data_IF_837857474581
#
_entry.id   IF_837857474581
#
_cell.length_a   1.000
_cell.length_b   1.000
_cell.length_c   1.000
_cell.angle_alpha   90.00
_cell.angle_beta   90.00
_cell.angle_gamma   90.00
#
_symmetry.space_group_name_H-M   'P 1'
#
loop_
_entity.id
_entity.type
_entity.pdbx_description
1 polymer ?
#
# COMPACT_ATOMS: atom_id res chain seq x y z
N UNK A 1 -53.50 44.57 37.58
CA UNK A 1 -53.84 43.09 37.03
C UNK A 1 -52.13 43.65 36.44
N UNK A 2 -51.24 42.91 36.59
CA UNK A 2 -50.21 43.06 36.00
C UNK A 2 -49.87 41.64 35.85
N UNK A 3 -49.93 40.97 34.96
CA UNK A 3 -49.69 39.59 34.68
C UNK A 3 -48.12 39.96 33.97
N UNK A 4 -47.03 39.48 34.74
CA UNK A 4 -45.95 39.02 34.12
C UNK A 4 -45.45 37.73 33.40
N UNK A 5 -44.66 37.91 32.10
CA UNK A 5 -44.84 36.88 31.55
C UNK A 5 -43.31 36.53 31.59
N UNK A 6 -42.93 35.38 32.10
CA UNK A 6 -41.58 34.86 32.54
C UNK A 6 -41.51 33.83 31.53
N UNK A 7 -40.31 34.18 30.97
CA UNK A 7 -39.91 33.67 29.38
C UNK A 7 -38.96 32.81 29.87
N UNK A 8 -39.12 31.41 29.81
CA UNK A 8 -38.19 30.53 30.17
C UNK A 8 -37.34 30.16 29.13
N UNK A 9 -35.60 30.91 29.35
CA UNK A 9 -34.82 30.55 27.51
C UNK A 9 -35.02 28.85 28.21
N UNK A 10 -35.35 28.10 28.06
CA UNK A 10 -34.72 26.65 28.18
C UNK A 10 -33.85 26.49 27.00
N UNK A 11 -32.10 26.71 27.72
CA UNK A 11 -30.85 26.56 27.24
C UNK A 11 -30.86 25.00 26.92
N UNK A 12 -31.80 24.72 26.09
CA UNK A 12 -31.48 23.09 25.52
C UNK A 12 -29.52 22.90 25.43
N UNK A 13 -28.90 22.43 25.84
CA UNK A 13 -27.51 21.90 25.87
C UNK A 13 -27.49 20.99 25.07
N UNK A 14 -27.43 21.28 23.34
CA UNK A 14 -27.32 21.07 21.95
C UNK A 14 -26.03 20.30 21.93
N UNK A 15 -26.14 18.85 22.42
CA UNK A 15 -24.64 18.32 22.42
C UNK A 15 -24.34 18.46 20.88
N UNK A 16 -22.92 19.39 21.02
CA UNK A 16 -22.26 19.54 19.36
C UNK A 16 -21.22 18.00 19.38
N UNK A 17 -21.94 16.74 19.54
CA UNK A 17 -21.37 15.42 18.75
C UNK A 17 -21.50 15.86 17.57
N UNK A 18 -20.15 16.00 16.83
CA UNK A 18 -19.58 16.32 15.76
C UNK A 18 -19.95 14.67 14.78
N UNK A 19 -19.68 14.39 13.54
CA UNK A 19 -20.45 13.72 12.83
C UNK A 19 -18.94 12.17 13.27
N UNK A 20 -20.07 11.03 13.37
CA UNK A 20 -19.74 9.93 13.98
C UNK A 20 -18.69 9.57 12.73
N UNK A 21 -17.25 9.48 13.16
CA UNK A 21 -16.46 8.71 11.94
C UNK A 21 -15.71 8.24 12.78
N UNK A 22 -15.59 6.40 11.44
CA UNK A 22 -14.48 5.34 12.39
C UNK A 22 -12.77 6.23 12.55
N UNK A 23 -11.94 5.69 13.21
CA UNK A 23 -10.55 5.71 13.60
C UNK A 23 -9.75 4.29 13.84
N UNK A 24 -8.99 3.75 13.41
CA UNK A 24 -8.26 2.74 13.29
C UNK A 24 -7.15 3.32 13.92
N UNK A 25 -6.83 2.42 15.20
CA UNK A 25 -5.50 2.08 16.00
C UNK A 25 -5.30 0.54 15.47
N UNK A 26 -3.82 0.13 15.87
CA UNK A 26 -2.91 -0.94 16.04
C UNK A 26 -1.88 -0.92 17.01
N UNK A 27 -2.02 -1.96 17.77
CA UNK A 27 -1.21 -2.65 19.11
C UNK A 27 0.32 -2.23 18.33
N UNK A 28 0.67 -2.42 17.40
CA UNK A 28 2.05 -1.79 16.38
C UNK A 28 1.75 -1.94 15.29
N UNK A 29 2.85 -1.15 14.66
CA UNK A 29 2.70 -1.23 13.15
C UNK A 29 4.08 -2.22 12.43
N UNK A 30 4.50 -3.16 13.81
CA UNK A 30 5.73 -3.55 12.67
C UNK A 30 4.90 -5.17 13.79
N UNK A 31 5.43 -6.03 12.97
CA UNK A 31 5.16 -7.25 13.55
C UNK A 31 6.48 -8.09 12.90
N UNK A 32 7.12 -8.18 14.28
CA UNK A 32 8.50 -9.05 14.05
C UNK A 32 7.99 -10.71 14.07
N UNK A 33 8.48 -11.61 12.89
CA UNK A 33 8.19 -12.69 13.04
C UNK A 33 9.62 -13.16 13.87
N UNK A 34 10.67 -12.84 14.04
CA UNK A 34 11.95 -13.22 14.93
C UNK A 34 12.64 -13.93 13.88
N UNK A 35 13.63 -15.07 14.14
CA UNK A 35 14.66 -15.69 13.88
C UNK A 35 13.31 -17.06 13.43
N UNK A 36 13.58 -16.92 11.73
CA UNK A 36 12.64 -18.29 11.07
C UNK A 36 13.51 -19.29 10.24
N UNK A 37 13.18 -20.68 10.53
CA UNK A 37 13.73 -21.40 9.56
C UNK A 37 13.66 -21.27 8.07
N UNK A 38 14.07 -21.56 7.08
CA UNK A 38 14.16 -21.61 5.58
C UNK A 38 12.83 -22.93 5.35
N UNK A 39 12.12 -22.50 4.45
CA UNK A 39 11.12 -23.57 3.99
C UNK A 39 10.22 -23.95 4.90
N UNK A 40 9.46 -22.50 5.39
CA UNK A 40 8.47 -23.33 6.90
C UNK A 40 7.80 -21.54 6.51
N UNK A 41 6.16 -22.28 7.16
CA UNK A 41 5.50 -21.16 6.82
C UNK A 41 5.28 -20.63 8.67
N UNK A 42 5.32 -19.42 9.02
CA UNK A 42 5.35 -18.33 10.34
C UNK A 42 4.09 -17.84 10.41
N UNK A 43 3.46 -17.72 11.23
CA UNK A 43 2.34 -16.68 11.77
C UNK A 43 2.58 -15.45 12.52
N UNK A 44 2.20 -14.44 12.19
CA UNK A 44 2.15 -13.09 12.61
C UNK A 44 0.95 -12.23 13.20
N UNK A 45 0.84 -11.56 13.76
CA UNK A 45 -0.53 -10.78 13.66
C UNK A 45 -0.58 -9.14 14.05
N UNK A 46 -1.65 -8.58 14.32
CA UNK A 46 -1.67 -7.23 14.29
C UNK A 46 -2.99 -7.61 15.40
N UNK A 47 -3.08 -6.54 16.04
CA UNK A 47 -5.13 -5.93 16.76
C UNK A 47 -4.74 -4.92 16.16
N UNK A 48 -6.14 -4.69 15.60
CA UNK A 48 -6.50 -3.84 14.98
C UNK A 48 -8.08 -3.46 15.49
N UNK A 49 -8.15 -1.75 16.06
CA UNK A 49 -9.33 -1.08 16.85
C UNK A 49 -9.41 -0.39 16.43
N UNK A 50 -10.58 0.22 16.83
CA UNK A 50 -11.95 1.16 15.79
C UNK A 50 -11.86 2.16 17.56
N UNK A 51 -11.19 3.31 17.34
CA UNK A 51 -11.15 3.70 18.58
C UNK A 51 -12.35 5.18 18.08
N UNK A 52 -12.45 4.97 16.52
CA UNK A 52 -13.69 5.79 16.39
C UNK A 52 -15.36 6.15 16.79
N UNK A 53 -16.20 6.31 16.40
CA UNK A 53 -17.68 6.34 17.01
C UNK A 53 -18.57 5.65 15.73
N UNK A 54 -18.45 5.55 14.82
CA UNK A 54 -18.48 4.55 13.29
C UNK A 54 -17.89 3.54 13.22
N UNK A 55 -18.58 2.61 12.55
CA UNK A 55 -18.10 1.22 11.94
C UNK A 55 -16.92 1.75 11.36
N UNK A 56 -15.54 0.73 11.43
CA UNK A 56 -14.78 0.67 10.68
C UNK A 56 -15.11 -0.59 9.62
N UNK A 57 -14.91 -0.22 8.34
CA UNK A 57 -14.72 -1.45 7.75
C UNK A 57 -13.63 -1.29 6.77
N UNK A 58 -13.00 -2.62 6.91
CA UNK A 58 -11.62 -2.98 6.58
C UNK A 58 -12.09 -3.88 4.88
N UNK A 59 -11.65 -3.37 3.80
CA UNK A 59 -11.71 -3.28 2.39
C UNK A 59 -10.78 -4.69 2.10
N UNK A 60 -9.65 -4.37 0.85
CA UNK A 60 -8.75 -4.88 0.68
C UNK A 60 -7.51 -5.02 1.26
N UNK A 61 -7.18 -6.32 1.44
CA UNK A 61 -6.20 -6.64 2.56
C UNK A 61 -4.93 -7.27 1.47
N UNK A 62 -3.79 -7.06 1.81
CA UNK A 62 -3.16 -7.20 0.55
C UNK A 62 -0.71 -7.56 1.37
N UNK A 63 -0.52 -7.67 1.17
CA UNK A 63 0.36 -7.83 1.25
C UNK A 63 1.97 -7.60 -0.11
N UNK A 64 2.62 -7.15 -0.19
CA UNK A 64 3.53 -6.98 -1.31
C UNK A 64 4.70 -7.78 -1.89
N UNK A 65 4.85 -9.13 -1.01
CA UNK A 65 4.94 -10.42 -1.61
C UNK A 65 4.01 -11.27 -1.86
N UNK A 66 4.33 -12.16 -2.81
CA UNK A 66 3.49 -13.38 -2.60
C UNK A 66 3.57 -14.19 -2.11
N UNK A 67 4.96 -14.37 -1.07
CA UNK A 67 5.65 -14.55 -0.06
C UNK A 67 4.46 -15.08 1.40
N UNK A 68 3.62 -13.99 1.34
CA UNK A 68 2.86 -13.79 2.54
C UNK A 68 1.40 -13.77 1.72
N UNK A 69 0.39 -14.17 2.86
CA UNK A 69 -1.24 -14.12 2.85
C UNK A 69 -1.69 -13.11 4.33
N UNK A 70 -2.26 -12.65 4.03
CA UNK A 70 -2.56 -12.15 5.25
C UNK A 70 -4.54 -11.55 5.33
N UNK A 71 -4.98 -12.32 6.21
CA UNK A 71 -6.31 -12.28 6.27
C UNK A 71 -7.44 -11.79 8.38
N UNK A 72 -8.48 -11.69 7.84
CA UNK A 72 -9.05 -11.00 9.11
C UNK A 72 -10.61 -11.61 9.30
N UNK A 73 -10.68 -11.88 10.32
CA UNK A 73 -12.16 -13.19 10.04
C UNK A 73 -13.77 -12.37 10.08
N UNK A 74 -13.80 -11.14 10.49
CA UNK A 74 -14.31 -9.87 10.16
C UNK A 74 -13.58 -8.87 9.77
N UNK A 75 -14.28 -8.32 8.76
CA UNK A 75 -13.94 -6.93 7.79
C UNK A 75 -15.22 -5.44 8.77
N UNK A 76 -15.95 -5.57 9.56
CA UNK A 76 -16.51 -5.10 10.40
C UNK A 76 -16.08 -4.73 11.50
N UNK A 77 -15.58 -3.87 12.35
CA UNK A 77 -15.20 -3.34 13.98
C UNK A 77 -16.15 -2.41 14.33
N UNK A 78 -16.85 -2.58 15.42
CA UNK A 78 -17.60 -1.59 15.71
C UNK A 78 -16.58 -0.92 17.05
N UNK A 79 -17.42 0.01 17.09
CA UNK A 79 -16.79 1.30 18.00
C UNK A 79 -15.65 0.90 19.25
N UNK A 80 -14.73 0.98 19.54
CA UNK A 80 -14.23 0.29 20.89
C UNK A 80 -14.30 -1.03 20.83
N UNK A 81 -14.20 -1.98 20.05
CA UNK A 81 -13.73 -3.25 19.43
C UNK A 81 -12.70 -3.45 18.87
N UNK A 82 -11.89 -4.79 18.72
CA UNK A 82 -11.20 -4.49 18.67
C UNK A 82 -10.88 -6.08 17.37
N UNK A 83 -10.33 -6.17 16.36
CA UNK A 83 -9.99 -7.63 15.59
C UNK A 83 -8.89 -7.55 15.18
N UNK A 84 -8.10 -9.07 14.89
CA UNK A 84 -6.93 -9.68 14.81
C UNK A 84 -6.78 -9.81 13.56
N UNK A 85 -5.91 -8.79 12.50
CA UNK A 85 -5.42 -9.27 11.33
C UNK A 85 -4.10 -9.97 11.78
N UNK A 86 -4.36 -11.43 10.95
CA UNK A 86 -3.26 -12.46 10.74
C UNK A 86 -2.20 -12.15 9.90
N UNK A 87 -1.46 -12.45 9.26
CA UNK A 87 -0.02 -12.61 8.75
C UNK A 87 0.17 -14.27 8.97
N UNK A 88 0.38 -14.73 6.96
CA UNK A 88 1.03 -15.94 6.79
C UNK A 88 1.98 -16.01 6.03
N UNK A 89 3.52 -16.35 6.36
CA UNK A 89 4.50 -15.73 5.68
C UNK A 89 5.05 -17.13 5.37
N UNK A 90 5.55 -17.67 3.98
CA UNK A 90 6.37 -18.35 4.15
C UNK A 90 7.36 -17.86 3.92
N UNK A 91 8.74 -18.69 4.30
CA UNK A 91 10.53 -18.41 3.87
C UNK A 91 10.75 -18.93 2.43
N UNK A 92 11.40 -18.43 1.74
CA UNK A 92 12.15 -19.04 0.61
C UNK A 92 13.25 -20.05 1.39
N UNK A 93 13.87 -20.83 0.34
CA UNK A 93 14.61 -21.55 0.73
C UNK A 93 16.27 -20.86 0.56
N UNK A 94 15.96 -19.58 1.23
CA UNK A 94 17.26 -18.92 1.55
C UNK A 94 17.41 -18.11 2.64
N UNK A 95 18.66 -17.78 3.31
CA UNK A 95 18.91 -16.94 3.87
C UNK A 95 18.84 -15.61 4.14
N UNK A 96 18.59 -14.56 4.73
CA UNK A 96 18.33 -13.25 4.84
C UNK A 96 17.27 -12.33 5.37
N UNK A 97 16.85 -10.93 5.39
CA UNK A 97 16.23 -10.50 6.40
C UNK A 97 14.85 -10.57 5.19
N UNK A 98 13.88 -10.69 6.01
CA UNK A 98 12.43 -10.80 5.91
C UNK A 98 11.90 -9.24 5.96
N UNK A 99 11.40 -8.66 4.99
CA UNK A 99 10.60 -7.65 5.13
C UNK A 99 9.83 -7.41 4.29
N UNK A 100 8.56 -7.20 4.82
CA UNK A 100 7.26 -7.12 3.94
C UNK A 100 6.52 -6.34 4.66
N UNK A 101 5.42 -5.49 3.58
CA UNK A 101 4.17 -4.58 3.70
C UNK A 101 3.25 -5.11 3.75
N UNK A 102 2.09 -4.83 4.70
CA UNK A 102 0.89 -5.33 4.80
C UNK A 102 0.25 -4.09 4.45
N UNK A 103 -0.83 -3.94 4.16
CA UNK A 103 -1.51 -2.52 3.45
C UNK A 103 -2.73 -3.18 3.72
N UNK A 104 -3.74 -2.69 4.56
CA UNK A 104 -5.30 -2.65 5.29
C UNK A 104 -6.01 -1.34 4.46
N UNK A 105 -6.95 -1.45 3.44
CA UNK A 105 -7.69 -0.23 3.06
C UNK A 105 -8.88 -0.58 4.18
N UNK A 106 -8.80 1.05 4.50
CA UNK A 106 -9.85 1.40 5.22
C UNK A 106 -10.96 2.39 4.71
N UNK A 107 -12.01 2.29 5.22
CA UNK A 107 -13.10 3.81 5.47
C UNK A 107 -13.09 4.95 5.94
N UNK A 108 -11.37 5.21 6.37
CA UNK A 108 -11.38 5.93 7.36
C UNK A 108 -10.96 7.65 6.86
N UNK A 109 -11.44 8.62 7.11
CA UNK A 109 -11.18 9.60 6.23
C UNK A 109 -10.21 10.18 6.51
N UNK A 110 -9.44 10.88 4.91
CA UNK A 110 -8.48 10.96 4.76
C UNK A 110 -7.18 10.28 4.95
N UNK A 111 -7.47 8.93 5.92
CA UNK A 111 -6.35 7.82 6.01
C UNK A 111 -6.97 6.21 5.54
N UNK A 112 -7.46 6.27 3.84
CA UNK A 112 -7.92 5.02 3.37
C UNK A 112 -6.81 3.99 3.62
N UNK A 113 -5.48 4.30 3.48
CA UNK A 113 -4.49 2.97 3.72
C UNK A 113 -3.96 2.97 5.33
N UNK A 114 -4.26 1.84 5.82
CA UNK A 114 -3.35 1.69 6.85
C UNK A 114 -1.93 1.09 6.50
N UNK A 115 -0.61 1.31 7.02
CA UNK A 115 0.26 0.89 6.47
C UNK A 115 1.11 0.08 7.30
N UNK A 116 1.18 -1.17 7.61
CA UNK A 116 1.89 -2.63 8.56
C UNK A 116 3.21 -2.75 8.14
N UNK A 117 4.01 -3.34 8.61
CA UNK A 117 5.49 -3.96 8.34
C UNK A 117 5.61 -5.19 8.70
N UNK A 118 5.94 -6.64 8.14
CA UNK A 118 6.05 -7.65 8.75
C UNK A 118 7.84 -7.73 8.56
N UNK A 119 8.56 -7.93 9.75
CA UNK A 119 9.99 -7.97 9.60
C UNK A 119 10.53 -9.50 10.15
N UNK A 120 11.34 -9.66 10.12
CA UNK A 120 12.11 -10.72 10.82
C UNK A 120 13.88 -11.31 10.04
N UNK A 121 14.02 -12.31 10.39
CA UNK A 121 15.42 -13.00 9.58
C UNK A 121 15.24 -14.64 9.46
N UNK A 122 15.94 -14.50 8.25
CA UNK A 122 15.98 -16.13 7.88
C UNK A 122 17.17 -16.64 8.13
N UNK A 123 17.51 -17.87 8.88
CA UNK A 123 18.54 -18.37 9.23
C UNK A 123 18.52 -19.69 10.00
N UNK A 124 19.29 -20.43 10.62
CA UNK A 124 19.48 -21.86 11.07
C UNK A 124 19.09 -21.36 12.55
N UNK A 125 17.76 -22.49 12.74
CA UNK A 125 16.86 -22.32 14.41
C UNK A 125 17.83 -21.97 15.40
N UNK A 126 17.79 -21.43 16.47
CA UNK A 126 18.72 -21.18 17.68
C UNK A 126 17.73 -19.76 18.40
N UNK A 127 17.34 -20.48 19.82
CA UNK A 127 17.00 -19.42 21.19
C UNK A 127 17.65 -18.12 21.23
N UNK A 128 16.96 -17.32 21.36
CA UNK A 128 16.98 -16.19 22.10
C UNK A 128 16.59 -14.50 21.63
N UNK A 129 15.29 -13.98 21.95
CA UNK A 129 15.13 -13.04 21.86
C UNK A 129 16.01 -12.06 22.50
N UNK A 130 16.97 -11.13 21.41
CA UNK A 130 17.18 -10.04 21.78
C UNK A 130 16.51 -9.01 21.77
N UNK A 131 16.02 -8.27 22.26
CA UNK A 131 15.59 -6.98 21.87
C UNK A 131 16.33 -6.16 21.26
N UNK A 132 15.83 -5.96 20.08
CA UNK A 132 15.95 -4.84 18.78
C UNK A 132 15.93 -3.63 19.52
N UNK A 133 16.86 -2.63 20.28
CA UNK A 133 16.74 -1.31 20.68
C UNK A 133 16.54 -0.83 19.03
N UNK A 134 15.72 -0.23 18.76
CA UNK A 134 15.58 0.51 17.71
C UNK A 134 17.13 1.11 17.76
N UNK A 135 17.49 0.95 16.35
CA UNK A 135 18.27 1.48 15.29
C UNK A 135 17.87 3.18 15.41
N UNK A 136 18.70 4.40 15.76
CA UNK A 136 18.29 5.56 15.69
C UNK A 136 18.01 5.46 13.84
N UNK A 137 16.84 6.09 13.96
CA UNK A 137 16.48 6.53 12.28
C UNK A 137 17.47 7.06 11.65
N UNK A 138 18.19 5.97 10.64
CA UNK A 138 19.40 6.52 9.62
C UNK A 138 19.04 8.17 9.21
N UNK A 139 19.68 9.03 9.52
CA UNK A 139 19.13 10.16 9.31
C UNK A 139 19.29 10.25 7.60
N UNK A 140 18.15 10.93 7.53
CA UNK A 140 17.91 11.37 5.50
C UNK A 140 19.02 10.75 4.95
N UNK A 141 19.24 9.66 4.42
CA UNK A 141 20.35 9.33 3.77
C UNK A 141 20.19 9.80 2.35
N UNK A 142 20.58 10.83 2.09
CA UNK A 142 20.98 11.02 0.77
C UNK A 142 21.21 10.31 -0.47
N UNK A 143 20.15 9.11 -0.73
CA UNK A 143 20.49 8.32 -2.14
C UNK A 143 19.76 9.42 -3.18
N UNK A 144 20.40 10.18 -3.73
CA UNK A 144 20.12 11.31 -5.30
C UNK A 144 20.03 10.45 -6.11
N UNK A 145 19.02 9.80 -6.30
CA UNK A 145 18.03 9.45 -7.36
C UNK A 145 16.47 9.93 -7.41
N UNK A 146 16.37 11.18 -6.69
CA UNK A 146 15.27 11.87 -7.28
C UNK A 146 15.06 12.36 -8.75
N UNK A 147 14.45 12.03 -9.30
CA UNK A 147 13.95 13.18 -10.20
C UNK A 147 14.61 13.87 -10.85
N UNK A 148 15.52 13.54 -12.06
CA UNK A 148 14.96 14.11 -13.36
C UNK A 148 13.81 13.72 -13.84
N UNK A 149 13.56 15.12 -13.73
CA UNK A 149 11.84 14.82 -14.46
C UNK A 149 12.12 14.53 -16.26
N UNK A 150 11.14 13.26 -16.46
CA UNK A 150 11.62 13.07 -18.04
C UNK A 150 11.19 14.05 -18.88
N UNK A 151 12.49 13.92 -20.33
CA UNK A 151 12.67 15.01 -21.27
C UNK A 151 11.17 15.17 -21.84
N UNK A 152 10.52 16.15 -21.95
CA UNK A 152 9.03 15.79 -22.30
C UNK A 152 8.88 15.40 -23.58
N UNK A 153 7.76 14.74 -23.65
CA UNK A 153 7.76 13.61 -24.36
C UNK A 153 8.44 12.26 -24.44
N UNK A 154 9.05 11.91 -23.63
CA UNK A 154 10.08 10.48 -23.39
C UNK A 154 8.84 9.57 -22.80
N UNK A 155 8.07 8.36 -23.47
CA UNK A 155 7.68 7.77 -23.08
C UNK A 155 7.50 6.86 -21.48
N UNK A 156 7.30 7.08 -20.64
CA UNK A 156 7.66 6.68 -19.14
C UNK A 156 7.38 5.04 -18.87
N UNK A 157 8.01 4.31 -18.45
CA UNK A 157 8.28 2.65 -18.00
C UNK A 157 8.08 2.61 -16.35
N UNK A 158 7.16 2.63 -15.82
CA UNK A 158 7.55 2.24 -14.55
C UNK A 158 7.29 0.85 -13.98
N UNK A 159 8.48 0.86 -13.32
CA UNK A 159 8.56 -0.57 -12.63
C UNK A 159 8.61 -0.52 -11.12
N UNK A 160 7.50 -1.40 -10.46
CA UNK A 160 7.25 -1.37 -9.31
C UNK A 160 7.87 -2.72 -9.04
N UNK A 161 8.33 -2.66 -7.95
CA UNK A 161 9.09 -4.54 -7.60
C UNK A 161 9.23 -4.13 -6.38
N UNK A 162 9.78 -5.63 -5.90
CA UNK A 162 10.34 -6.08 -4.29
C UNK A 162 12.03 -6.85 -4.81
N UNK A 163 13.08 -5.93 -3.68
CA UNK A 163 14.00 -6.16 -3.70
C UNK A 163 14.57 -8.33 -3.99
N UNK A 164 13.99 -8.40 -3.17
CA UNK A 164 13.84 -9.80 -2.47
C UNK A 164 12.87 -10.79 -3.75
N UNK A 165 12.18 -10.33 -4.85
CA UNK A 165 11.76 -10.84 -6.10
C UNK A 165 12.61 -11.78 -6.65
N UNK A 166 11.94 -13.04 -7.05
CA UNK A 166 12.53 -13.79 -7.65
C UNK A 166 12.71 -13.39 -9.26
N UNK A 167 13.63 -13.62 -10.26
CA UNK A 167 13.63 -13.18 -11.76
C UNK A 167 13.60 -11.79 -11.65
N UNK A 168 13.52 -10.84 -10.76
CA UNK A 168 14.02 -9.15 -10.69
C UNK A 168 14.91 -8.79 -11.44
N UNK A 169 16.31 -9.67 -11.44
CA UNK A 169 17.46 -9.53 -12.19
C UNK A 169 17.10 -9.51 -14.04
N UNK A 170 16.46 -10.67 -14.20
CA UNK A 170 16.13 -10.65 -15.54
C UNK A 170 15.44 -9.20 -15.89
N UNK A 171 14.28 -8.69 -15.40
CA UNK A 171 14.09 -7.70 -15.24
C UNK A 171 14.21 -6.49 -15.98
N UNK A 172 15.57 -6.49 -14.64
CA UNK A 172 16.88 -5.64 -14.66
C UNK A 172 17.41 -5.46 -16.45
N UNK A 173 17.96 -6.40 -16.18
CA UNK A 173 18.50 -6.55 -17.41
C UNK A 173 17.65 -6.30 -18.82
N UNK A 174 16.39 -6.74 -18.91
CA UNK A 174 15.36 -6.42 -19.72
C UNK A 174 15.19 -4.81 -20.34
N UNK A 175 15.06 -4.46 -19.06
CA UNK A 175 14.95 -2.84 -18.94
C UNK A 175 16.33 -2.02 -18.96
N UNK A 176 17.78 -2.39 -18.92
CA UNK A 176 18.39 -1.96 -19.14
C UNK A 176 18.59 -2.32 -20.96
N UNK A 177 18.50 -3.31 -21.92
CA UNK A 177 18.97 -3.52 -22.97
C UNK A 177 17.25 -2.62 -24.00
N UNK A 178 15.94 -2.39 -23.14
CA UNK A 178 15.06 -1.60 -23.59
C UNK A 178 15.26 -0.01 -23.80
N UNK A 179 16.59 0.57 -22.76
CA UNK A 179 17.24 1.91 -22.67
C UNK A 179 18.10 2.12 -23.33
N UNK A 180 18.97 0.69 -23.63
CA UNK A 180 19.80 1.02 -24.56
C UNK A 180 18.99 1.61 -26.48
N UNK A 181 18.26 0.32 -26.45
CA UNK A 181 17.41 0.49 -28.21
C UNK A 181 16.58 1.72 -28.29
N UNK A 182 15.63 2.12 -27.03
CA UNK A 182 14.98 3.24 -27.29
C UNK A 182 15.84 4.67 -26.56
N UNK A 183 16.47 4.62 -26.44
CA UNK A 183 17.53 5.99 -25.35
C UNK A 183 16.90 7.13 -24.64
N UNK A 184 16.17 7.87 -25.80
CA UNK A 184 15.85 9.17 -24.91
C UNK A 184 14.19 9.21 -25.27
N UNK A 185 13.65 8.17 -25.68
CA UNK A 185 12.31 8.39 -26.60
C UNK A 185 11.75 7.60 -25.24
N UNK A 186 12.39 6.49 -24.54
CA UNK A 186 11.64 6.67 -22.97
C UNK A 186 12.41 7.03 -21.57
N UNK A 187 11.78 7.08 -20.87
CA UNK A 187 12.41 6.80 -19.30
C UNK A 187 11.55 5.96 -18.21
N UNK A 188 12.95 5.17 -18.24
CA UNK A 188 12.80 3.96 -17.32
C UNK A 188 12.77 4.58 -15.48
N UNK A 189 11.52 4.43 -15.10
CA UNK A 189 11.46 4.63 -13.36
C UNK A 189 11.54 3.44 -12.38
N UNK A 190 12.43 2.87 -11.90
CA UNK A 190 12.29 1.55 -10.82
C UNK A 190 12.22 2.00 -9.54
N UNK A 191 10.79 1.31 -9.02
CA UNK A 191 10.29 1.80 -7.37
C UNK A 191 10.36 0.87 -6.81
N UNK A 192 10.70 0.45 -5.58
CA UNK A 192 10.57 -0.79 -4.41
C UNK A 192 9.46 -0.73 -3.71
N UNK A 193 8.56 -1.84 -3.37
CA UNK A 193 7.67 -1.39 -2.83
C UNK A 193 7.90 -1.33 -1.47
N UNK A 194 8.89 -1.60 -0.85
CA UNK A 194 9.27 -1.82 0.41
C UNK A 194 8.90 -0.40 1.18
N UNK A 195 8.71 0.65 0.09
CA UNK A 195 8.41 2.38 0.34
C UNK A 195 6.72 2.28 0.10
N UNK A 196 6.02 2.78 1.40
CA UNK A 196 4.92 3.00 1.47
C UNK A 196 4.32 3.85 0.67
N UNK A 197 5.07 5.09 -0.05
CA UNK A 197 4.28 5.85 -1.33
C UNK A 197 4.55 5.41 -2.65
N UNK A 198 5.16 4.21 -2.63
CA UNK A 198 5.62 3.77 -4.02
C UNK A 198 4.74 2.19 -4.28
N UNK A 199 4.37 1.82 -2.97
CA UNK A 199 3.22 0.78 -2.53
C UNK A 199 1.87 1.62 -2.90
N UNK A 200 0.99 2.25 -2.42
CA UNK A 200 0.35 3.66 -2.76
C UNK A 200 0.09 3.72 -4.40
N UNK A 201 1.43 3.63 -4.69
CA UNK A 201 1.18 4.55 -6.34
C UNK A 201 1.05 3.10 -6.89
N UNK A 202 1.47 1.71 -6.70
CA UNK A 202 1.26 0.72 -7.41
C UNK A 202 -0.77 0.38 -7.27
N UNK A 203 -0.95 0.72 -6.06
CA UNK A 203 -2.96 0.74 -5.80
C UNK A 203 -3.41 1.27 -7.09
N UNK A 204 -2.84 2.65 -7.26
CA UNK A 204 -3.74 3.69 -8.02
C UNK A 204 -3.02 3.41 -9.58
N UNK A 205 -2.10 2.79 -9.82
CA UNK A 205 -1.52 2.19 -11.32
C UNK A 205 -2.61 0.77 -11.70
N UNK A 206 -3.18 -0.39 -10.51
CA UNK A 206 -3.41 -1.43 -10.97
C UNK A 206 -5.26 -0.54 -10.96
N UNK A 207 -5.57 -0.04 -10.21
CA UNK A 207 -6.68 0.72 -10.65
C UNK A 207 -7.12 1.67 -11.80
N UNK A 208 -6.11 2.04 -12.17
CA UNK A 208 -6.35 3.30 -13.69
C UNK A 208 -6.28 2.05 -14.80
N UNK A 209 -5.25 0.66 -14.61
CA UNK A 209 -5.13 0.17 -15.74
C UNK A 209 -6.07 -1.31 -15.86
N UNK A 210 -6.54 -1.39 -14.44
CA UNK A 210 -7.77 -2.66 -14.30
C UNK A 210 -7.09 -3.88 -13.72
N UNK A 211 -5.82 -3.42 -13.73
CA UNK A 211 -4.65 -4.84 -12.94
C UNK A 211 -5.28 -6.01 -12.35
N UNK A 212 -6.49 -6.94 -12.24
CA UNK A 212 -6.37 -8.29 -11.46
C UNK A 212 -5.54 -8.69 -10.97
N UNK A 213 -4.18 -9.05 -12.11
CA UNK A 213 -2.89 -9.65 -11.91
C UNK A 213 -2.40 -9.55 -10.15
N UNK A 214 -1.94 -10.93 -9.69
CA UNK A 214 -1.71 -10.91 -8.67
C UNK A 214 0.52 -10.82 -8.62
N UNK A 215 0.29 -11.25 -9.63
CA UNK A 215 2.05 -11.30 -10.62
C UNK A 215 3.13 -10.20 -10.20
N UNK A 216 4.09 -10.15 -9.31
CA UNK A 216 4.91 -8.99 -9.19
C UNK A 216 6.15 -9.72 -9.91
N UNK A 217 7.29 -8.67 -10.38
CA UNK A 217 7.01 -7.11 -10.09
C UNK A 217 5.94 -7.04 -11.55
N UNK A 218 5.64 -5.45 -11.98
CA UNK A 218 4.65 -4.98 -12.81
C UNK A 218 5.08 -3.88 -13.43
N UNK A 219 4.94 -3.59 -14.45
CA UNK A 219 5.72 -2.51 -15.34
C UNK A 219 3.95 -1.71 -15.56
N UNK A 220 4.61 -0.39 -15.66
CA UNK A 220 3.34 0.19 -16.05
C UNK A 220 3.79 1.05 -17.53
N UNK A 221 3.34 1.30 -18.56
CA UNK A 221 3.94 1.80 -19.63
C UNK A 221 3.07 2.59 -20.94
N UNK A 222 2.91 3.85 -20.98
CA UNK A 222 1.53 4.27 -22.10
C UNK A 222 0.21 3.71 -21.28
N UNK A 223 -0.79 3.09 -22.50
CA UNK A 223 -2.11 2.12 -21.72
C UNK A 223 -1.55 0.76 -21.13
N UNK A 224 -0.94 0.33 -21.01
CA UNK A 224 -0.58 -1.00 -20.72
C UNK A 224 0.25 -1.04 -19.45
N UNK A 225 0.03 -2.31 -19.24
CA UNK A 225 0.66 -2.92 -18.18
C UNK A 225 1.04 -4.80 -18.32
N UNK A 226 2.60 -4.79 -17.88
CA UNK A 226 3.05 -5.88 -17.72
C UNK A 226 3.31 -6.72 -16.07
N UNK A 227 2.91 -8.33 -16.10
CA UNK A 227 2.92 -8.81 -14.55
C UNK A 227 3.65 -9.95 -15.01
N UNK A 228 4.52 -9.78 -13.71
CA UNK A 228 5.60 -10.96 -13.44
C UNK A 228 7.37 -10.74 -14.47
N UNK A 229 8.02 -11.71 -13.91
CA UNK A 229 9.81 -11.62 -14.74
C UNK A 229 9.23 -12.16 -16.43
N UNK A 230 8.30 -13.16 -16.45
CA UNK A 230 8.28 -13.45 -17.71
C UNK A 230 7.78 -12.97 -18.84
N UNK A 231 6.29 -12.25 -18.48
CA UNK A 231 5.47 -11.56 -19.14
C UNK A 231 6.02 -10.29 -19.84
N UNK A 232 6.97 -9.31 -18.54
CA UNK A 232 7.80 -8.87 -19.05
C UNK A 232 8.91 -8.92 -19.96
N UNK A 233 9.66 -9.78 -19.61
CA UNK A 233 10.65 -9.69 -20.55
C UNK A 233 10.79 -10.79 -22.09
N UNK A 234 9.62 -11.46 -21.62
CA UNK A 234 8.94 -11.41 -23.81
C UNK A 234 8.17 -10.45 -24.16
N UNK A 235 7.85 -9.77 -23.51
CA UNK A 235 6.84 -8.09 -24.12
C UNK A 235 7.36 -6.91 -24.21
N UNK A 236 8.04 -6.57 -23.26
CA UNK A 236 8.55 -5.23 -22.70
C UNK A 236 8.52 -4.07 -23.90
N UNK A 237 9.91 -4.54 -24.92
CA UNK A 237 10.47 -3.80 -26.28
C UNK A 237 9.00 -3.68 -27.07
N UNK A 238 8.28 -4.77 -27.63
CA UNK A 238 7.48 -4.82 -28.37
C UNK A 238 6.33 -3.79 -27.93
N UNK A 239 5.89 -4.21 -26.62
CA UNK A 239 4.57 -3.02 -25.85
C UNK A 239 5.32 -1.49 -26.08
N UNK A 240 6.28 -1.23 -25.83
CA UNK A 240 7.21 0.05 -26.04
C UNK A 240 7.23 0.56 -27.06
N UNK A 241 7.38 -0.53 -28.42
CA UNK A 241 7.22 0.41 -29.50
C UNK A 241 6.32 0.11 -30.26
N UNK A 242 5.16 -0.04 -29.52
CA UNK A 242 4.04 0.09 -29.87
C UNK A 242 3.25 1.41 -29.31
N UNK A 243 3.44 1.47 -27.66
CA UNK A 243 2.92 2.64 -27.31
C UNK A 243 3.73 3.98 -27.41
N UNK A 244 4.94 4.14 -27.93
CA UNK A 244 5.81 4.77 -28.66
C UNK A 244 5.21 5.34 -30.21
N UNK A 245 4.40 4.41 -30.90
CA UNK A 245 3.71 4.88 -31.95
C UNK A 245 2.58 5.39 -32.11
N UNK A 246 1.88 4.96 -30.97
CA UNK A 246 0.56 5.38 -30.71
C UNK A 246 0.49 6.87 -29.99
N UNK A 247 1.72 7.43 -29.75
CA UNK A 247 2.45 8.73 -29.26
C UNK A 247 1.37 8.78 -27.62
N UNK A 248 1.33 7.71 -27.05
CA UNK A 248 0.72 7.34 -25.70
C UNK A 248 1.64 8.08 -24.82
N UNK A 249 0.77 8.35 -23.47
CA UNK A 249 1.50 8.68 -22.47
C UNK A 249 1.18 8.05 -20.79
N UNK A 250 2.34 7.76 -20.72
CA UNK A 250 1.92 6.66 -19.01
C UNK A 250 1.09 7.72 -18.35
N UNK A 251 0.09 6.85 -17.43
CA UNK A 251 -0.75 7.64 -16.52
C UNK A 251 0.74 7.83 -15.05
N UNK A 252 0.26 9.35 -14.81
CA UNK A 252 0.78 9.71 -13.29
C UNK A 252 -0.18 9.70 -12.59
N UNK A 253 0.17 8.79 -11.01
CA UNK A 253 -0.77 8.96 -10.34
C UNK A 253 -0.97 10.30 -9.40
N UNK A 254 -2.26 10.80 -8.80
CA UNK A 254 -1.84 12.43 -7.99
C UNK A 254 -1.11 12.45 -7.24
N UNK A 255 -0.41 12.75 -7.02
CA UNK A 255 0.18 13.03 -5.91
C UNK A 255 -0.70 13.52 -4.52
N UNK A 256 -0.68 12.14 -3.61
CA UNK A 256 -1.48 12.46 -2.34
C UNK A 256 -1.25 14.00 -1.53
N UNK A 257 -2.59 15.00 -1.71
CA UNK A 257 -2.79 15.91 -0.78
C UNK A 257 -2.02 15.49 0.69
N UNK A 258 -0.93 16.61 0.88
CA UNK A 258 -0.67 16.56 1.99
C UNK A 258 -2.16 16.94 2.92
N UNK A 259 -2.69 16.29 4.09
CA UNK A 259 -3.57 16.55 4.59
C UNK A 259 -3.73 17.42 5.71
N UNK A 260 -4.33 18.59 4.26
CA UNK A 260 -5.23 20.05 4.58
C UNK A 260 -6.47 19.60 5.12
N UNK A 261 -6.61 19.06 6.68
CA UNK A 261 -7.59 19.46 8.01
C UNK A 261 -9.14 19.38 7.07
N UNK A 262 -10.29 19.15 7.86
CA UNK A 262 -11.27 17.47 7.63
C UNK A 262 -12.30 18.63 6.78
N UNK A 263 -12.63 17.97 5.27
CA UNK A 263 -13.45 17.98 4.68
C UNK A 263 -14.07 16.26 4.97
N UNK A 264 -15.29 15.89 4.96
CA UNK A 264 -15.87 14.75 4.82
C UNK A 264 -15.81 13.96 3.44
N UNK A 265 -16.04 12.84 3.39
CA UNK A 265 -15.91 12.03 2.36
C UNK A 265 -16.92 12.71 1.44
N UNK A 266 -16.55 12.53 -0.45
CA UNK A 266 -17.83 12.84 -1.34
C UNK A 266 -18.95 11.95 -1.37
N UNK A 267 -20.02 12.45 -2.05
CA UNK A 267 -21.10 11.45 -1.76
C UNK A 267 -21.12 10.06 -3.08
N UNK A 268 -20.23 10.03 -3.75
CA UNK A 268 -19.78 9.05 -4.89
C UNK A 268 -19.22 8.24 -4.08
N UNK A 269 -17.97 8.36 -3.12
CA UNK A 269 -17.31 7.61 -2.54
C UNK A 269 -18.04 6.36 -1.31
N UNK A 270 -19.55 7.08 -1.05
CA UNK A 270 -20.07 6.56 -0.21
C UNK A 270 -20.85 5.50 -0.73
N UNK A 271 -21.57 5.56 -1.96
CA UNK A 271 -21.99 5.12 -2.97
C UNK A 271 -21.47 3.08 -3.05
N UNK A 272 -20.08 3.35 -3.17
CA UNK A 272 -19.54 2.35 -3.58
C UNK A 272 -19.97 1.17 -2.19
N UNK A 273 -20.61 2.00 -1.01
CA UNK A 273 -20.54 0.83 0.05
C UNK A 273 -21.74 0.32 0.29
N UNK A 274 -22.65 1.18 -0.12
CA UNK A 274 -24.18 0.73 -0.25
C UNK A 274 -24.44 -0.97 -0.62
N UNK A 275 -23.49 -2.16 -1.12
CA UNK A 275 -24.06 -2.46 -1.86
C UNK A 275 -23.97 -4.31 -0.85
N UNK A 276 -23.05 -3.81 0.42
CA UNK A 276 -22.88 -5.41 1.18
C UNK A 276 -24.05 -5.17 1.99
N UNK A 277 -24.90 -5.29 1.86
CA UNK A 277 -26.53 -5.56 2.99
C UNK A 277 -27.39 -6.72 1.95
N UNK A 278 -26.84 -7.80 2.30
CA UNK A 278 -27.86 -8.99 3.17
C UNK A 278 -26.92 -9.81 3.44
#
# INVERSE_FOLDING_TARGET
ILAGLYVFLVVVPGLLVGPAVPKVEVDSKVCDLGRVAADKTVTGSFQVTNTGRADLVIGRLRMDCLCGKVEMTAKRIGPGQSRRLRVEYHTPEADGPIASNVLVETNVPGERFLHLKVIGRMGPEGKTAAKLTARPEDPAGTDAGEGSLPAPGALRVILLYSPTCAGCDDVVAALAASRRRWGSRISIEKRTLDKVANFRGLLLYEEHYGSNETAAPKLFVGSSYLAGPGDIVARLDDVIGRELAAGSVTFIPPRPAEPTEPGGLPAEILAKFQGFSV
#
